data_IF_490472700318
#
_entry.id   IF_490472700318
#
_cell.length_a   1.000
_cell.length_b   1.000
_cell.length_c   1.000
_cell.angle_alpha   90.00
_cell.angle_beta   90.00
_cell.angle_gamma   90.00
#
_symmetry.space_group_name_H-M   'P 1'
#
loop_
_entity.id
_entity.type
_entity.pdbx_description
1 polymer ?
#
# COMPACT_ATOMS: atom_id res chain seq x y z
N UNK A 1 -1.26 -19.90 -8.87
CA UNK A 1 -1.29 -18.57 -9.23
C UNK A 1 0.19 -17.65 -9.42
N UNK A 2 1.06 -17.67 -10.38
CA UNK A 2 2.53 -17.31 -10.53
C UNK A 2 1.85 -15.63 -10.23
N UNK A 3 2.21 -14.66 -9.60
CA UNK A 3 1.99 -13.43 -9.62
C UNK A 3 2.75 -12.92 -10.66
N UNK A 4 2.08 -12.04 -11.30
CA UNK A 4 2.19 -11.95 -12.28
C UNK A 4 3.04 -9.94 -12.86
N UNK A 5 2.79 -9.19 -11.30
CA UNK A 5 3.01 -8.34 -11.35
C UNK A 5 3.74 -8.09 -9.67
N UNK A 6 4.49 -9.13 -9.41
CA UNK A 6 5.35 -8.77 -8.39
C UNK A 6 6.35 -8.04 -8.17
N UNK A 7 7.38 -8.23 -9.61
CA UNK A 7 8.17 -7.29 -9.59
C UNK A 7 7.77 -5.95 -9.58
N UNK A 8 7.27 -5.79 -10.51
CA UNK A 8 6.26 -4.27 -10.70
C UNK A 8 6.03 -3.66 -9.64
N UNK A 9 5.07 -4.12 -8.82
CA UNK A 9 4.68 -3.79 -7.56
C UNK A 9 5.42 -3.22 -6.65
N UNK A 10 6.48 -4.16 -6.82
CA UNK A 10 8.16 -4.23 -5.99
C UNK A 10 8.78 -3.00 -6.19
N UNK A 11 9.19 -2.46 -7.47
CA UNK A 11 9.44 -1.24 -8.31
C UNK A 11 9.15 0.08 -8.08
N UNK A 12 7.61 -0.15 -8.02
CA UNK A 12 6.87 0.87 -7.96
C UNK A 12 6.99 1.32 -6.29
N UNK A 13 6.47 0.23 -5.03
CA UNK A 13 7.00 0.64 -4.54
C UNK A 13 8.32 1.41 -3.62
N UNK A 14 9.49 0.84 -4.30
CA UNK A 14 10.63 1.31 -3.83
C UNK A 14 10.74 2.55 -4.87
N UNK A 15 10.64 2.79 -5.51
CA UNK A 15 10.67 4.37 -5.96
C UNK A 15 10.27 5.21 -5.42
N UNK A 16 8.82 5.03 -4.82
CA UNK A 16 7.47 5.62 -3.84
C UNK A 16 8.33 5.86 -2.51
N UNK A 17 9.32 4.79 -2.08
CA UNK A 17 9.70 5.06 -0.75
C UNK A 17 11.20 4.82 -0.57
N UNK A 18 12.00 4.44 -0.93
CA UNK A 18 13.25 4.24 -0.75
C UNK A 18 14.04 5.14 -0.99
N UNK A 19 14.83 5.46 0.03
CA UNK A 19 15.96 6.11 1.05
C UNK A 19 15.16 8.52 0.94
N UNK A 20 13.63 7.81 1.31
CA UNK A 20 12.69 8.79 1.70
C UNK A 20 12.34 9.09 3.04
N UNK A 21 12.31 10.00 3.70
CA UNK A 21 11.82 10.42 4.79
C UNK A 21 10.05 10.39 4.15
N UNK A 22 9.52 8.99 5.04
CA UNK A 22 8.28 8.74 5.24
C UNK A 22 7.63 9.60 6.79
N UNK A 23 6.21 10.02 6.14
CA UNK A 23 5.06 9.78 7.19
C UNK A 23 4.22 8.31 7.52
N UNK A 24 4.47 7.61 8.41
CA UNK A 24 3.47 6.59 9.12
C UNK A 24 3.04 6.57 9.83
N UNK A 25 1.55 6.27 9.64
CA UNK A 25 0.62 6.29 10.58
C UNK A 25 -0.10 5.33 10.83
N UNK A 26 0.17 4.52 11.92
CA UNK A 26 -0.10 3.24 12.33
C UNK A 26 -1.57 3.13 12.74
N UNK A 27 -2.63 2.37 12.40
CA UNK A 27 -4.02 2.06 12.91
C UNK A 27 -4.02 0.56 12.94
N UNK A 28 -3.55 -0.44 12.99
CA UNK A 28 -3.66 -1.50 13.59
C UNK A 28 -2.23 -2.43 13.98
N UNK A 29 -2.88 -3.58 14.54
CA UNK A 29 -1.89 -4.41 14.40
C UNK A 29 -2.13 -5.55 14.01
N UNK A 30 -0.87 -6.55 12.84
CA UNK A 30 -0.79 -7.44 12.32
C UNK A 30 -0.18 -8.58 13.69
N UNK A 31 -0.33 -9.99 13.22
CA UNK A 31 0.18 -11.14 14.02
C UNK A 31 1.66 -10.64 13.82
N UNK A 32 2.16 -11.39 14.79
CA UNK A 32 3.62 -11.42 15.20
C UNK A 32 4.68 -10.02 15.25
N UNK A 33 3.45 -9.04 15.37
CA UNK A 33 4.39 -7.51 16.01
C UNK A 33 4.60 -6.93 14.75
N UNK A 34 4.00 -7.00 13.94
CA UNK A 34 3.20 -6.39 12.70
C UNK A 34 2.65 -5.17 12.66
N UNK A 35 3.67 -3.89 12.25
CA UNK A 35 1.88 -2.65 12.22
C UNK A 35 1.39 -2.86 10.94
N UNK A 36 -0.41 -2.65 10.89
CA UNK A 36 -0.84 -1.72 9.45
C UNK A 36 -0.76 -0.45 10.24
N UNK A 37 -0.57 0.15 8.61
CA UNK A 37 0.09 1.52 8.77
C UNK A 37 -0.18 2.12 7.03
N UNK A 38 -0.43 3.46 7.56
CA UNK A 38 -0.51 4.29 5.87
C UNK A 38 0.53 4.87 6.04
N UNK A 39 0.97 4.87 4.38
CA UNK A 39 2.19 5.40 4.35
C UNK A 39 2.17 6.61 3.23
N UNK A 40 2.91 7.85 4.05
CA UNK A 40 2.99 9.39 2.64
C UNK A 40 4.13 9.70 2.51
N UNK A 41 4.47 10.15 1.65
CA UNK A 41 5.99 10.67 0.96
C UNK A 41 5.43 12.36 0.45
N UNK A 42 5.91 13.34 1.10
CA UNK A 42 5.78 15.08 0.67
C UNK A 42 3.93 14.74 0.52
N UNK A 43 2.94 14.27 1.44
CA UNK A 43 1.79 14.10 1.53
C UNK A 43 0.84 12.95 -0.02
N UNK A 44 1.65 12.85 -0.75
CA UNK A 44 0.83 11.12 -1.58
C UNK A 44 0.54 10.31 -0.37
N UNK A 45 -0.16 9.53 -1.02
CA UNK A 45 -0.58 8.57 -0.52
C UNK A 45 -0.27 7.25 -0.94
N UNK A 46 1.19 6.81 -0.48
CA UNK A 46 1.64 5.42 -1.26
C UNK A 46 0.91 4.29 -1.68
N UNK A 47 -0.10 4.21 -0.76
CA UNK A 47 -1.27 3.00 -1.37
C UNK A 47 -1.95 2.95 -2.35
N UNK A 48 -2.62 4.15 -2.21
CA UNK A 48 -3.47 4.89 -3.27
C UNK A 48 -3.18 5.06 -4.88
N UNK A 49 -1.34 4.92 -4.80
CA UNK A 49 -0.77 5.36 -5.96
C UNK A 49 -0.83 3.57 -6.53
N UNK A 50 -0.24 2.94 -5.84
CA UNK A 50 -0.06 1.17 -6.09
C UNK A 50 -1.39 0.80 -6.10
N UNK A 51 -2.75 0.71 -6.01
CA UNK A 51 -4.32 0.73 -6.23
C UNK A 51 -4.75 0.97 -7.77
N UNK A 52 -4.13 2.39 -8.08
CA UNK A 52 -4.79 3.20 -9.02
C UNK A 52 -3.80 2.57 -10.53
N UNK A 53 -2.60 1.75 -9.84
CA UNK A 53 -1.59 1.07 -11.02
C UNK A 53 -1.55 -0.58 -11.65
N UNK A 54 -2.72 -0.84 -10.70
CA UNK A 54 -3.16 -2.03 -10.49
C UNK A 54 -1.84 -3.37 -9.83
N UNK A 55 -1.24 -2.69 -9.05
CA UNK A 55 -0.38 -2.77 -8.59
C UNK A 55 -0.12 -3.47 -7.29
N UNK A 56 -1.36 -2.76 -6.43
CA UNK A 56 -1.54 -3.54 -5.12
C UNK A 56 -3.44 -4.07 -5.18
N UNK A 57 -4.23 -4.72 -4.34
CA UNK A 57 -5.09 -4.77 -4.21
C UNK A 57 -5.70 -4.67 -2.68
N UNK A 58 -7.13 -4.35 -2.80
CA UNK A 58 -7.67 -3.58 -1.13
C UNK A 58 -7.53 -4.94 -0.34
N UNK A 59 -7.00 -5.03 0.87
CA UNK A 59 -7.64 -6.14 1.67
C UNK A 59 -8.35 -5.76 2.74
N UNK A 60 -9.83 -5.99 2.63
CA UNK A 60 -10.94 -5.30 3.23
C UNK A 60 -10.52 -6.27 4.72
N UNK A 61 -10.31 -7.51 4.97
CA UNK A 61 -9.93 -7.68 6.64
C UNK A 61 -9.50 -6.76 7.00
N UNK A 62 -8.72 -6.32 6.76
CA UNK A 62 -7.15 -5.26 7.56
C UNK A 62 -7.48 -3.88 7.74
N UNK A 63 -8.69 -3.14 6.38
CA UNK A 63 -9.01 -2.22 5.95
C UNK A 63 -10.21 -2.11 5.13
N UNK A 64 -11.24 -1.60 6.57
CA UNK A 64 -13.06 -1.37 6.12
C UNK A 64 -12.87 0.37 5.18
N UNK A 65 -11.94 1.13 4.07
CA UNK A 65 -12.08 2.16 3.72
C UNK A 65 -12.64 1.64 2.37
N UNK A 66 -14.02 1.69 2.06
CA UNK A 66 -14.59 0.89 1.07
C UNK A 66 -14.61 2.05 -0.37
N UNK A 67 -13.97 3.15 -0.07
CA UNK A 67 -13.34 3.95 -1.25
C UNK A 67 -12.02 3.11 -1.70
N UNK A 68 -10.93 2.53 -1.00
CA UNK A 68 -9.74 2.01 -1.38
C UNK A 68 -10.69 0.54 -2.49
N UNK A 69 -11.49 0.00 -2.19
CA UNK A 69 -12.07 -1.30 -2.94
C UNK A 69 -11.83 -1.01 -4.11
N UNK A 70 -12.38 0.29 -4.17
CA UNK A 70 -13.15 0.56 -5.77
C UNK A 70 -12.08 1.48 -6.66
N UNK A 71 -10.94 1.65 -6.07
CA UNK A 71 -9.72 2.18 -6.62
C UNK A 71 -8.96 1.09 -8.01
N UNK A 72 -8.94 0.32 -7.54
CA UNK A 72 -8.45 -1.15 -8.48
C UNK A 72 -9.49 -1.63 -9.40
N UNK A 73 -9.61 -1.12 -10.19
CA UNK A 73 -10.53 -1.04 -11.52
C UNK A 73 -10.08 -2.86 -12.26
#
# INVERSE_FOLDING_TARGET
MLRLFGKEAKQELVKLVHGKCLKVLVYGEYQYSCCVADVYYNGIFVQEVLLKNELAWHYVAYDQRVELATVSK
#
